data_IF_621652925839
#
_entry.id   IF_621652925839
#
_cell.length_a   1.000
_cell.length_b   1.000
_cell.length_c   1.000
_cell.angle_alpha   90.00
_cell.angle_beta   90.00
_cell.angle_gamma   90.00
#
_symmetry.space_group_name_H-M   'P 1'
#
loop_
_entity.id
_entity.type
_entity.pdbx_description
1 polymer ?
#
# COMPACT_ATOMS: atom_id res chain seq x y z
N UNK A 1 58.03 26.66 -2.67
CA UNK A 1 57.18 25.79 -2.75
C UNK A 1 56.95 25.44 -1.00
N UNK A 2 55.95 26.07 -0.23
CA UNK A 2 55.74 25.58 1.36
C UNK A 2 54.58 24.86 1.48
N UNK A 3 55.08 23.25 1.99
CA UNK A 3 54.23 22.36 2.28
C UNK A 3 52.90 22.79 3.49
N UNK A 4 52.15 22.26 3.35
CA UNK A 4 50.66 22.91 4.40
C UNK A 4 51.35 22.52 5.33
N UNK A 5 51.32 23.08 6.87
CA UNK A 5 51.72 22.36 8.21
C UNK A 5 51.18 21.67 8.68
N UNK A 6 51.32 20.69 9.87
CA UNK A 6 50.62 19.43 10.18
C UNK A 6 49.48 19.98 10.36
N UNK A 7 48.99 21.40 11.44
CA UNK A 7 47.33 21.39 11.36
C UNK A 7 46.41 21.60 10.40
N UNK A 8 47.15 22.30 9.48
CA UNK A 8 46.15 22.40 8.08
C UNK A 8 46.35 21.09 7.58
N UNK A 9 47.26 20.15 7.82
CA UNK A 9 47.06 18.62 7.24
C UNK A 9 45.84 17.75 8.19
N UNK A 10 46.16 18.29 9.68
CA UNK A 10 44.94 17.56 10.43
C UNK A 10 43.08 17.68 10.28
N UNK A 11 43.58 19.71 9.93
CA UNK A 11 42.12 19.99 9.23
C UNK A 11 41.12 19.69 8.20
N UNK A 12 42.58 19.38 7.24
CA UNK A 12 41.51 18.63 5.57
C UNK A 12 41.60 16.96 6.13
N UNK A 13 41.90 16.88 6.74
CA UNK A 13 41.87 15.24 6.77
C UNK A 13 40.65 14.84 7.83
N UNK A 14 40.01 15.41 8.97
CA UNK A 14 39.06 16.02 9.71
C UNK A 14 37.64 16.51 8.47
N UNK A 15 38.13 17.04 8.00
CA UNK A 15 37.16 17.72 6.63
C UNK A 15 36.82 16.12 5.75
N UNK A 16 37.17 15.37 5.46
CA UNK A 16 37.53 14.40 4.58
C UNK A 16 36.72 13.41 4.83
N UNK A 17 37.07 13.03 6.34
CA UNK A 17 35.76 12.07 7.15
C UNK A 17 35.05 11.85 7.57
N UNK A 18 34.84 13.67 7.88
CA UNK A 18 33.39 14.03 8.03
C UNK A 18 32.47 14.13 7.07
N UNK A 19 32.65 14.41 5.93
CA UNK A 19 32.52 14.16 4.44
C UNK A 19 31.96 12.79 4.04
N UNK A 20 32.98 11.98 4.19
CA UNK A 20 32.59 10.72 3.86
C UNK A 20 31.38 9.68 5.05
N UNK A 21 31.58 10.02 6.20
CA UNK A 21 30.64 9.63 7.50
C UNK A 21 29.26 10.32 6.75
N UNK A 22 29.35 11.68 6.54
CA UNK A 22 27.84 12.30 5.70
C UNK A 22 27.20 11.82 4.56
N UNK A 23 28.42 11.60 3.59
CA UNK A 23 27.91 10.87 3.07
C UNK A 23 27.17 9.25 2.62
N UNK A 24 28.08 8.60 3.61
CA UNK A 24 27.95 7.22 4.04
C UNK A 24 26.51 7.15 4.59
N UNK A 25 26.21 8.02 5.46
CA UNK A 25 25.01 7.69 6.88
C UNK A 25 24.27 8.32 5.37
N UNK A 26 24.12 9.37 4.18
CA UNK A 26 23.07 9.79 3.24
C UNK A 26 22.30 8.44 3.21
N UNK A 27 23.30 7.61 1.98
CA UNK A 27 23.79 6.53 1.36
C UNK A 27 22.70 5.36 2.22
N UNK A 28 23.21 5.05 3.35
CA UNK A 28 22.30 4.40 4.00
C UNK A 28 21.20 4.59 4.56
N UNK A 29 20.78 6.21 4.64
CA UNK A 29 19.41 6.35 5.18
C UNK A 29 18.39 5.97 3.67
N UNK A 30 19.05 6.83 2.70
CA UNK A 30 18.09 6.40 1.58
C UNK A 30 17.92 5.09 0.96
N UNK A 31 18.81 3.90 1.24
CA UNK A 31 19.02 2.72 0.81
C UNK A 31 17.73 1.56 2.14
N UNK A 32 17.46 2.23 3.06
CA UNK A 32 16.15 1.97 4.09
C UNK A 32 14.54 2.76 3.75
N UNK A 33 14.70 3.73 2.93
CA UNK A 33 13.45 4.17 2.26
C UNK A 33 13.28 2.94 1.23
N UNK A 34 11.98 2.08 2.04
CA UNK A 34 11.03 1.92 1.45
C UNK A 34 9.95 2.71 1.59
N UNK A 35 9.41 2.96 0.16
CA UNK A 35 7.77 3.94 0.57
C UNK A 35 6.94 3.06 0.60
N UNK A 36 6.02 3.38 1.75
CA UNK A 36 4.59 2.81 1.88
C UNK A 36 4.09 2.48 0.76
N UNK A 37 3.37 1.47 0.77
CA UNK A 37 2.72 1.57 -0.65
C UNK A 37 1.36 1.31 0.25
N UNK A 38 0.58 2.05 -0.22
CA UNK A 38 -1.02 1.87 0.16
C UNK A 38 -1.55 1.17 -0.79
N UNK A 39 -2.72 0.15 0.13
CA UNK A 39 -3.17 -0.87 -0.71
C UNK A 39 -4.67 -0.27 -0.08
N UNK A 40 -5.88 -0.93 -0.84
CA UNK A 40 -7.28 -0.76 -0.81
C UNK A 40 -7.93 -1.90 -1.18
N UNK A 41 -7.96 -2.88 0.35
CA UNK A 41 -8.42 -4.14 -0.40
C UNK A 41 -10.52 -3.62 -0.77
N UNK A 42 -10.98 -3.86 -2.00
CA UNK A 42 -11.91 -3.89 -2.15
C UNK A 42 -12.93 -4.61 -2.66
N UNK A 43 -13.82 -4.90 -1.74
CA UNK A 43 -14.99 -6.35 -2.39
C UNK A 43 -16.19 -6.38 -1.66
N UNK A 44 -16.70 -7.81 -1.96
CA UNK A 44 -17.79 -7.99 -0.78
C UNK A 44 -17.49 -9.02 0.20
N UNK A 45 -18.42 -10.08 0.85
CA UNK A 45 -18.01 -10.60 2.00
C UNK A 45 -16.69 -11.87 1.90
N UNK A 46 -16.08 -11.98 0.85
CA UNK A 46 -15.01 -12.73 0.55
C UNK A 46 -13.52 -11.83 0.71
N UNK A 47 -13.65 -10.46 0.60
CA UNK A 47 -12.76 -9.21 0.93
C UNK A 47 -12.67 -8.95 2.79
N UNK A 48 -14.26 -8.70 3.26
CA UNK A 48 -14.73 -8.95 4.72
C UNK A 48 -13.94 -10.28 5.08
N UNK A 49 -14.28 -11.25 5.07
CA UNK A 49 -14.04 -12.56 5.78
C UNK A 49 -14.43 -12.85 7.17
N UNK A 50 -15.56 -12.61 6.93
CA UNK A 50 -16.24 -13.44 8.79
C UNK A 50 -15.49 -12.17 9.46
N UNK A 51 -14.83 -11.24 9.54
CA UNK A 51 -14.18 -10.11 10.09
C UNK A 51 -13.35 -11.00 10.92
N UNK A 52 -12.46 -11.71 9.99
CA UNK A 52 -11.24 -12.66 10.25
C UNK A 52 -10.05 -12.38 9.53
N UNK A 53 -10.38 -11.45 8.35
CA UNK A 53 -9.49 -11.19 7.84
C UNK A 53 -9.16 -11.26 6.25
N UNK A 54 -9.92 -12.37 5.76
CA UNK A 54 -10.01 -12.98 4.79
C UNK A 54 -9.31 -13.68 3.86
N UNK A 55 -9.05 -12.81 3.04
CA UNK A 55 -8.02 -12.78 1.22
C UNK A 55 -6.92 -11.83 1.71
N UNK A 56 -7.10 -10.65 3.15
CA UNK A 56 -6.17 -9.86 3.30
C UNK A 56 -5.42 -9.72 3.78
N UNK A 57 -5.66 -11.26 4.92
CA UNK A 57 -4.74 -11.95 5.64
C UNK A 57 -3.47 -12.59 4.93
N UNK A 58 -3.36 -13.51 4.50
CA UNK A 58 -2.87 -13.89 2.81
C UNK A 58 -2.18 -13.15 2.63
N UNK A 59 -2.65 -11.90 1.93
CA UNK A 59 -1.94 -10.97 0.99
C UNK A 59 -0.70 -10.65 2.01
N UNK A 60 -1.30 -10.01 2.78
CA UNK A 60 -0.02 -8.82 4.00
C UNK A 60 0.80 -10.06 4.15
N UNK A 61 0.60 -10.68 4.66
CA UNK A 61 1.28 -11.69 5.06
C UNK A 61 2.86 -12.01 3.92
N UNK A 62 2.09 -12.31 2.60
CA UNK A 62 2.78 -12.27 1.06
C UNK A 62 3.69 -11.17 0.93
N UNK A 63 3.20 -10.01 1.16
CA UNK A 63 4.00 -9.11 1.05
C UNK A 63 5.17 -8.75 1.65
N UNK A 64 4.62 -8.76 3.72
CA UNK A 64 5.65 -8.89 4.93
C UNK A 64 7.04 -9.39 4.03
N UNK A 65 6.50 -10.85 3.66
CA UNK A 65 7.41 -11.90 2.98
C UNK A 65 8.76 -11.63 2.44
N UNK A 66 8.19 -10.60 1.17
CA UNK A 66 9.24 -10.40 0.14
C UNK A 66 9.82 -9.13 0.72
N UNK A 67 9.53 -8.38 1.61
CA UNK A 67 9.61 -7.12 1.81
C UNK A 67 9.12 -5.57 1.64
N UNK A 68 8.23 -6.07 1.08
CA UNK A 68 7.56 -4.64 1.03
C UNK A 68 6.71 -4.39 2.10
N UNK A 69 6.79 -2.77 2.79
CA UNK A 69 6.06 -1.92 3.16
C UNK A 69 4.66 -1.42 2.96
N UNK A 70 3.72 -2.35 3.40
CA UNK A 70 2.57 -2.31 3.01
C UNK A 70 1.29 -1.64 4.28
N UNK A 71 0.73 -0.83 3.68
CA UNK A 71 -0.33 -0.34 4.46
C UNK A 71 -1.71 -0.07 3.88
N UNK A 72 -2.33 -0.95 4.60
CA UNK A 72 -4.51 -1.60 3.91
C UNK A 72 -4.92 0.27 4.19
N UNK A 73 -5.57 0.32 3.47
CA UNK A 73 -6.86 2.10 3.81
C UNK A 73 -7.94 1.33 3.26
N UNK A 74 -8.80 1.81 3.91
CA UNK A 74 -10.48 2.03 4.32
C UNK A 74 -11.08 2.75 5.08
N UNK A 75 -12.31 2.09 5.74
CA UNK A 75 -13.42 3.13 5.87
C UNK A 75 -13.45 2.21 7.45
N UNK A 76 -13.77 0.74 6.61
CA UNK A 76 -13.94 -0.21 7.78
C UNK A 76 -12.50 -0.57 8.38
N UNK A 77 -12.23 -1.52 9.28
CA UNK A 77 -11.74 -1.81 9.99
C UNK A 77 -12.07 -3.84 10.91
N UNK A 78 -11.44 -4.61 10.89
CA UNK A 78 -11.55 -5.67 11.71
C UNK A 78 -10.98 -5.69 13.14
N UNK A 79 -11.66 -4.92 14.43
CA UNK A 79 -10.50 -5.38 15.35
C UNK A 79 -10.39 -6.51 16.00
N UNK A 80 -10.95 -7.32 15.90
CA UNK A 80 -10.74 -8.70 16.09
C UNK A 80 -9.06 -9.32 15.86
N UNK A 81 -8.59 -9.16 14.40
CA UNK A 81 -8.28 -9.50 13.94
C UNK A 81 -6.44 -8.57 14.08
N UNK A 82 -6.20 -8.68 14.94
CA UNK A 82 -4.39 -7.84 15.20
C UNK A 82 -3.08 -8.83 14.63
N UNK A 83 -3.15 -9.48 14.08
CA UNK A 83 -2.39 -10.32 13.17
C UNK A 83 -1.38 -9.51 11.90
N UNK A 84 -2.86 -8.72 11.49
CA UNK A 84 -2.30 -7.74 10.49
C UNK A 84 -2.57 -6.71 9.82
N UNK A 85 -2.58 -5.81 9.05
CA UNK A 85 -3.48 -4.74 9.30
C UNK A 85 -4.72 -4.83 8.97
N UNK A 86 -5.51 -4.04 9.62
CA UNK A 86 -7.06 -4.51 9.68
C UNK A 86 -7.85 -3.38 8.91
N UNK A 87 -7.62 -2.55 8.37
CA UNK A 87 -8.52 -1.57 7.47
C UNK A 87 -8.92 -2.46 5.88
N UNK A 88 -9.92 -1.69 5.57
CA UNK A 88 -10.20 -2.68 4.31
C UNK A 88 -11.68 -1.29 3.91
N UNK A 89 -12.27 -1.98 2.74
CA UNK A 89 -13.40 -1.49 1.87
C UNK A 89 -14.14 -3.06 1.57
N UNK A 90 -14.05 -3.60 2.65
CA UNK A 90 -15.35 -5.33 2.24
C UNK A 90 -16.72 -4.84 2.72
N UNK A 91 -17.56 -5.29 1.99
CA UNK A 91 -19.21 -4.81 2.12
C UNK A 91 -19.54 -6.22 1.61
N UNK A 92 -20.16 -6.93 2.61
CA UNK A 92 -20.89 -8.18 2.54
C UNK A 92 -22.13 -8.13 1.84
N UNK A 93 -22.21 -8.93 1.02
CA UNK A 93 -24.00 -8.79 0.51
C UNK A 93 -23.93 -7.85 -0.84
N UNK A 94 -22.65 -6.77 -1.32
CA UNK A 94 -22.75 -6.05 -2.01
C UNK A 94 -22.53 -6.24 -3.24
N UNK A 95 -23.26 -5.90 -3.83
CA UNK A 95 -22.86 -5.68 -5.80
C UNK A 95 -22.23 -5.08 -6.20
N UNK A 96 -21.47 -5.15 -7.46
CA UNK A 96 -20.67 -4.66 -8.17
C UNK A 96 -20.94 -3.18 -8.77
N UNK A 97 -22.42 -2.58 -8.88
CA UNK A 97 -22.69 -1.63 -9.10
C UNK A 97 -22.83 -0.98 -7.66
N UNK A 98 -22.76 -1.05 -6.53
CA UNK A 98 -22.96 -0.08 -5.27
C UNK A 98 -21.78 -0.28 -4.91
N UNK A 99 -20.59 -1.17 -5.64
CA UNK A 99 -18.57 -0.75 -5.42
C UNK A 99 -18.91 0.60 -6.43
N UNK A 100 -19.03 0.83 -7.52
CA UNK A 100 -18.76 1.65 -8.72
C UNK A 100 -19.23 3.11 -8.17
N UNK A 101 -20.17 2.91 -7.57
CA UNK A 101 -21.12 4.66 -6.77
C UNK A 101 -20.20 4.88 -5.77
N UNK A 102 -19.14 4.33 -4.77
CA UNK A 102 -18.62 4.27 -4.10
C UNK A 102 -17.21 4.84 -3.95
N UNK A 103 -16.61 4.11 -4.95
CA UNK A 103 -15.21 3.49 -5.21
C UNK A 103 -14.53 5.17 -4.79
N UNK A 104 -15.18 6.56 -5.82
CA UNK A 104 -14.36 6.97 -5.75
C UNK A 104 -14.37 8.19 -4.67
N UNK A 105 -15.34 7.87 -3.77
CA UNK A 105 -15.49 8.92 -2.62
C UNK A 105 -14.50 8.08 -1.53
N UNK A 106 -14.45 6.89 -1.77
CA UNK A 106 -13.02 6.11 -0.95
C UNK A 106 -11.90 6.38 -1.41
N UNK A 107 -11.47 6.10 -2.67
CA UNK A 107 -10.32 6.91 -3.00
C UNK A 107 -10.00 7.69 -2.78
N UNK A 108 -11.25 9.21 -2.05
CA UNK A 108 -10.66 10.31 -2.20
C UNK A 108 -10.97 10.34 -0.67
N UNK A 109 -11.07 10.05 0.23
CA UNK A 109 -10.75 9.55 1.59
C UNK A 109 -10.04 8.87 2.14
N UNK A 110 -9.43 7.72 1.61
CA UNK A 110 -8.56 7.16 1.61
C UNK A 110 -7.41 6.79 0.36
N UNK A 111 -6.79 7.83 0.19
CA UNK A 111 -6.35 7.37 -0.77
C UNK A 111 -4.99 6.39 -1.09
N UNK A 112 -5.04 4.82 -2.08
CA UNK A 112 -4.63 4.06 -2.07
C UNK A 112 -3.67 4.08 -3.45
N UNK A 113 -2.49 3.49 -3.83
CA UNK A 113 -1.63 3.60 -4.64
C UNK A 113 -2.03 2.31 -5.76
N UNK A 114 -2.77 0.88 -4.87
CA UNK A 114 -3.43 -0.29 -5.41
C UNK A 114 -4.43 -0.42 -4.82
N UNK A 115 -5.66 -0.71 -5.97
CA UNK A 115 -6.50 -1.33 -5.45
C UNK A 115 -6.82 -2.55 -5.62
N UNK A 116 -7.23 -3.54 -4.70
CA UNK A 116 -7.42 -4.94 -5.14
C UNK A 116 -9.11 -5.41 -4.86
N UNK A 117 -9.62 -5.55 -6.14
CA UNK A 117 -10.93 -6.06 -5.87
C UNK A 117 -11.27 -7.54 -6.14
N UNK A 118 -12.17 -7.98 -5.52
CA UNK A 118 -12.80 -9.39 -5.38
C UNK A 118 -14.38 -8.72 -5.35
N UNK A 119 -15.02 -8.42 -6.57
CA UNK A 119 -16.72 -8.38 -6.39
C UNK A 119 -16.98 -9.25 -7.81
N UNK A 120 -18.80 -9.39 -7.28
CA UNK A 120 -19.34 -10.10 -8.57
C UNK A 120 -19.65 -11.50 -8.34
N UNK A 121 -19.44 -12.12 -7.23
CA UNK A 121 -20.05 -13.46 -6.65
C UNK A 121 -21.85 -13.48 -6.09
N UNK A 122 -21.81 -11.84 -5.37
CA UNK A 122 -23.20 -11.19 -5.19
C UNK A 122 -24.04 -11.33 -7.00
N UNK A 123 -23.73 -10.45 -7.84
CA UNK A 123 -24.23 -10.36 -8.68
C UNK A 123 -24.76 -11.70 -9.59
N UNK A 124 -24.11 -12.36 -9.33
CA UNK A 124 -24.74 -14.07 -10.29
C UNK A 124 -25.29 -14.39 -9.25
N UNK A 125 -24.83 -14.39 -8.23
CA UNK A 125 -25.61 -15.44 -7.54
C UNK A 125 -27.42 -14.73 -7.73
N UNK A 126 -27.51 -13.60 -7.40
CA UNK A 126 -29.05 -12.75 -7.46
C UNK A 126 -29.62 -12.61 -8.87
N UNK A 127 -29.00 -13.25 -9.91
CA UNK A 127 -29.29 -13.20 -11.38
C UNK A 127 -29.29 -11.80 -11.83
N UNK A 128 -27.88 -10.93 -11.55
CA UNK A 128 -28.23 -9.57 -12.24
C UNK A 128 -26.98 -9.79 -13.38
N UNK A 129 -27.33 -9.97 -14.30
CA UNK A 129 -25.98 -10.14 -15.55
C UNK A 129 -25.61 -8.77 -15.99
N UNK A 130 -26.15 -7.97 -15.48
CA UNK A 130 -25.81 -6.38 -15.81
C UNK A 130 -23.91 -6.18 -15.90
N UNK A 131 -23.54 -6.79 -15.87
CA UNK A 131 -21.94 -6.65 -16.47
C UNK A 131 -22.37 -5.49 -17.57
N UNK A 132 -22.45 -4.41 -17.14
CA UNK A 132 -22.11 -3.18 -18.21
C UNK A 132 -20.75 -2.61 -18.32
N UNK A 133 -20.02 -2.93 -18.98
CA UNK A 133 -18.48 -2.55 -19.44
C UNK A 133 -18.27 -1.07 -19.34
N UNK A 134 -18.78 0.01 -18.15
CA UNK A 134 -18.73 1.27 -18.46
C UNK A 134 -17.57 1.63 -17.01
N UNK A 135 -16.27 0.77 -17.44
CA UNK A 135 -15.55 1.99 -16.72
C UNK A 135 -14.26 2.85 -17.63
N UNK A 136 -14.47 4.27 -16.83
CA UNK A 136 -14.14 5.41 -17.72
C UNK A 136 -12.38 5.29 -17.84
N UNK A 137 -11.60 5.76 -18.87
CA UNK A 137 -10.60 5.23 -19.07
C UNK A 137 -9.71 6.39 -18.18
N UNK A 138 -9.51 6.21 -17.08
CA UNK A 138 -8.66 6.93 -16.51
C UNK A 138 -7.38 6.24 -15.51
N UNK A 139 -6.49 5.31 -16.17
CA UNK A 139 -5.48 5.22 -15.26
C UNK A 139 -5.28 4.99 -13.94
N UNK A 140 -5.73 4.36 -13.61
CA UNK A 140 -5.45 2.90 -12.59
C UNK A 140 -4.43 2.16 -12.66
N UNK A 141 -3.33 2.54 -11.89
CA UNK A 141 -2.07 1.86 -12.33
C UNK A 141 -2.01 0.32 -11.70
N UNK A 142 -3.21 -0.90 -11.52
CA UNK A 142 -3.28 -2.04 -11.36
C UNK A 142 -4.96 -1.67 -10.90
N UNK A 143 -5.82 -2.91 -11.58
CA UNK A 143 -6.97 -3.14 -11.05
C UNK A 143 -6.48 -4.87 -10.96
N UNK A 144 -6.29 -5.82 -10.03
CA UNK A 144 -5.78 -6.74 -9.74
C UNK A 144 -7.01 -7.90 -9.54
N UNK A 145 -7.82 -8.57 -10.91
CA UNK A 145 -8.99 -9.38 -10.11
C UNK A 145 -8.56 -10.93 -9.64
#
# INVERSE_FOLDING_TARGET
MTFPGSDTIKLLSLIIIFTFLANFFIFVSAVNGSDTIFIMPLGDSITLGDNMGGSRRKLFLDFANVGFNVDFVGSLSDPDSQEFDIDHEGHSGWLADQIKDNVYNWLELNPADIVILHIGTNDISQGDENVREDLPSRKLRGIIF
#
